data_IF_737480321551
#
_entry.id   IF_737480321551
#
_cell.length_a   1.000
_cell.length_b   1.000
_cell.length_c   1.000
_cell.angle_alpha   90.00
_cell.angle_beta   90.00
_cell.angle_gamma   90.00
#
_symmetry.space_group_name_H-M   'P 1'
#
loop_
_entity.id
_entity.type
_entity.pdbx_description
1 polymer ?
#
# COMPACT_ATOMS: atom_id res chain seq x y z
N UNK A 1 -5.78 -11.24 -2.89
CA UNK A 1 -7.37 -11.87 -1.94
C UNK A 1 -7.61 -10.64 -1.34
N UNK A 2 -8.65 -10.34 -1.88
CA UNK A 2 -9.41 -9.17 -1.11
C UNK A 2 -10.74 -8.69 -0.10
N UNK A 3 -10.73 -8.28 1.40
CA UNK A 3 -11.60 -8.55 1.83
C UNK A 3 -12.09 -7.19 2.80
N UNK A 4 -13.58 -7.31 2.35
CA UNK A 4 -14.16 -6.05 3.02
C UNK A 4 -15.08 -6.33 4.54
N UNK A 5 -14.33 -5.02 5.84
CA UNK A 5 -14.61 -5.06 6.97
C UNK A 5 -14.40 -3.68 7.55
N UNK A 6 -15.72 -3.43 8.34
CA UNK A 6 -15.50 -1.80 9.03
C UNK A 6 -15.16 -0.61 8.10
N UNK A 7 -16.24 -0.80 6.88
CA UNK A 7 -15.82 0.49 6.16
C UNK A 7 -14.10 0.45 5.00
N UNK A 8 -13.38 -0.36 5.21
CA UNK A 8 -11.96 -0.95 4.32
C UNK A 8 -12.57 -2.07 3.44
N UNK A 9 -11.83 -1.90 2.30
CA UNK A 9 -11.34 -2.78 1.53
C UNK A 9 -9.99 -3.27 1.67
N UNK A 10 -9.55 -4.12 2.14
CA UNK A 10 -8.11 -4.68 2.71
C UNK A 10 -7.42 -5.78 1.27
N UNK A 11 -6.82 -5.56 0.81
CA UNK A 11 -6.11 -5.78 -0.43
C UNK A 11 -4.65 -6.60 0.01
N UNK A 12 -4.89 -8.06 -0.24
CA UNK A 12 -3.12 -8.65 0.06
C UNK A 12 -2.74 -9.55 -1.22
N UNK A 13 -1.52 -9.51 -1.29
CA UNK A 13 -1.08 -9.79 -2.88
C UNK A 13 0.05 -10.67 -2.62
N UNK A 14 -0.14 -12.15 -3.23
CA UNK A 14 0.65 -13.21 -2.54
C UNK A 14 0.27 -13.82 -1.05
N UNK A 15 1.37 -14.18 -0.45
CA UNK A 15 1.16 -14.57 0.92
C UNK A 15 1.88 -14.23 2.14
N UNK A 16 2.18 -14.85 2.60
CA UNK A 16 3.10 -14.38 4.07
C UNK A 16 4.72 -13.83 3.58
N UNK A 17 5.16 -14.51 2.85
CA UNK A 17 6.30 -14.81 2.16
C UNK A 17 7.01 -13.46 1.65
N UNK A 18 5.36 -12.81 0.86
CA UNK A 18 5.58 -11.78 -0.13
C UNK A 18 5.44 -10.46 0.82
N UNK A 19 4.26 -10.09 2.01
CA UNK A 19 4.17 -9.31 2.54
C UNK A 19 3.34 -8.30 2.12
N UNK A 20 2.87 -8.60 1.09
CA UNK A 20 2.47 -6.86 0.29
C UNK A 20 0.84 -6.66 0.42
N UNK A 21 0.62 -5.74 1.03
CA UNK A 21 -0.72 -5.47 1.49
C UNK A 21 -1.21 -3.76 1.27
N UNK A 22 -2.58 -3.84 0.87
CA UNK A 22 -2.99 -2.07 1.11
C UNK A 22 -4.51 -2.12 1.59
N UNK A 23 -4.66 -1.25 2.35
CA UNK A 23 -5.79 -0.90 2.95
C UNK A 23 -6.53 0.22 2.43
N UNK A 24 -7.91 0.75 1.63
CA UNK A 24 -8.51 1.72 1.08
C UNK A 24 -9.60 1.41 2.29
N UNK A 25 -10.39 2.78 1.70
CA UNK A 25 -11.94 2.82 2.21
C UNK A 25 -12.39 2.17 0.84
N UNK A 26 -14.00 2.05 1.54
CA UNK A 26 -14.75 1.57 0.42
C UNK A 26 -15.78 2.53 -0.49
N UNK A 27 -15.51 3.76 -0.12
CA UNK A 27 -15.96 4.58 -1.14
C UNK A 27 -15.21 4.83 -3.04
N UNK A 28 -16.17 5.60 -3.20
CA UNK A 28 -15.30 6.08 -4.54
C UNK A 28 -15.19 7.46 -4.51
N UNK A 29 -14.23 7.99 -5.31
CA UNK A 29 -13.01 7.26 -5.19
C UNK A 29 -12.47 6.45 -3.99
N UNK A 30 -12.04 5.38 -3.59
CA UNK A 30 -11.44 4.82 -2.49
C UNK A 30 -9.82 5.55 -1.94
N UNK A 31 -10.30 6.17 -0.59
CA UNK A 31 -8.55 6.57 -0.37
C UNK A 31 -7.74 5.40 0.19
N UNK A 32 -6.35 5.72 -0.06
CA UNK A 32 -5.52 4.55 0.35
C UNK A 32 -5.29 5.13 1.95
N UNK A 33 -5.40 3.95 2.74
CA UNK A 33 -5.07 4.25 4.30
C UNK A 33 -3.71 3.76 4.60
N UNK A 34 -3.42 2.63 4.10
CA UNK A 34 -2.31 2.65 4.28
C UNK A 34 -1.68 1.25 3.23
N UNK A 35 -0.63 1.09 2.59
CA UNK A 35 0.44 0.27 1.84
C UNK A 35 1.54 -0.06 2.75
N UNK A 36 1.85 -1.51 2.70
CA UNK A 36 3.04 -2.38 3.14
C UNK A 36 3.41 -2.80 2.24
N UNK A 37 4.86 -3.00 1.28
CA UNK A 37 5.17 -3.44 0.24
C UNK A 37 6.34 -4.78 0.57
N UNK A 38 6.79 -5.21 1.93
CA UNK A 38 7.46 -5.84 2.48
C UNK A 38 8.88 -5.70 2.60
N UNK A 39 10.12 -6.23 2.82
CA UNK A 39 11.19 -5.57 2.82
C UNK A 39 11.75 -6.02 1.01
N UNK A 40 12.20 -4.76 0.88
CA UNK A 40 12.91 -4.26 -0.39
C UNK A 40 14.38 -3.79 -0.65
N UNK A 41 15.32 -4.51 -0.43
CA UNK A 41 16.70 -4.27 -0.22
C UNK A 41 17.03 -3.98 1.08
N UNK A 42 16.40 -5.12 1.93
CA UNK A 42 16.88 -4.65 3.19
C UNK A 42 16.14 -3.13 4.22
N UNK A 43 15.64 -2.76 3.35
CA UNK A 43 13.86 -1.38 3.23
C UNK A 43 12.90 -2.33 4.26
N UNK A 44 12.28 -2.32 5.17
CA UNK A 44 10.79 -2.06 4.67
C UNK A 44 10.06 -0.85 4.50
N UNK A 45 9.37 -1.22 3.00
CA UNK A 45 8.82 -0.06 2.67
C UNK A 45 7.01 -0.04 3.11
N UNK A 46 6.83 1.54 3.27
CA UNK A 46 5.26 1.50 2.98
C UNK A 46 4.75 2.69 3.25
N UNK A 47 3.06 2.91 3.22
CA UNK A 47 2.97 4.34 2.95
C UNK A 47 1.61 4.23 4.66
N UNK A 48 1.56 5.27 5.15
CA UNK A 48 0.72 5.45 6.29
C UNK A 48 0.01 6.84 5.75
N UNK A 49 -1.09 7.17 5.76
CA UNK A 49 -1.91 7.97 5.66
C UNK A 49 -1.91 9.00 7.07
N UNK A 50 -1.76 10.87 6.80
CA UNK A 50 -2.06 11.47 7.92
C UNK A 50 -0.39 11.71 8.82
N UNK A 51 0.33 10.73 8.65
CA UNK A 51 1.94 11.15 8.86
C UNK A 51 2.43 11.83 8.30
N UNK A 52 2.19 12.59 7.43
CA UNK A 52 3.02 13.54 5.97
C UNK A 52 4.24 12.94 5.72
N UNK A 53 4.24 11.70 5.68
CA UNK A 53 5.40 10.94 4.98
C UNK A 53 4.84 10.25 3.51
N UNK A 54 5.31 10.23 2.87
CA UNK A 54 5.13 9.86 1.27
C UNK A 54 3.45 10.37 1.01
N UNK A 55 3.22 9.38 -0.46
CA UNK A 55 1.82 9.90 -0.44
C UNK A 55 1.05 8.53 -1.28
N UNK A 56 0.14 8.58 -0.93
CA UNK A 56 -0.82 7.79 -2.07
C UNK A 56 -2.32 7.85 -2.69
N UNK A 57 -2.37 7.54 -3.90
CA UNK A 57 -3.88 7.29 -4.59
C UNK A 57 -4.72 6.28 -5.00
N UNK A 58 -5.55 6.11 -4.71
CA UNK A 58 -6.26 4.96 -5.63
C UNK A 58 -7.43 5.37 -6.14
N UNK A 59 -7.71 4.13 -7.62
CA UNK A 59 -8.90 4.49 -8.64
C UNK A 59 -9.43 2.70 -8.40
N UNK A 60 -10.54 3.39 -8.44
CA UNK A 60 -11.44 1.63 -8.53
C UNK A 60 -12.26 1.58 -9.88
N UNK A 61 -11.94 0.56 -10.56
CA UNK A 61 -12.77 0.52 -12.04
C UNK A 61 -13.38 -1.22 -11.29
N UNK A 62 -14.71 -1.06 -11.12
CA UNK A 62 -15.42 -2.18 -10.96
C UNK A 62 -14.57 -3.13 -9.91
N UNK A 63 -13.77 -4.17 -9.89
CA UNK A 63 -13.68 -4.67 -8.98
C UNK A 63 -11.84 -4.68 -9.10
N UNK A 64 -11.12 -3.82 -9.94
CA UNK A 64 -9.80 -3.65 -10.34
C UNK A 64 -10.20 -2.21 -9.77
N UNK A 65 -8.31 -2.62 -9.13
CA UNK A 65 -8.08 -1.19 -8.00
C UNK A 65 -6.51 -1.00 -8.89
N UNK A 66 -6.20 0.27 -8.60
CA UNK A 66 -5.05 1.30 -9.10
C UNK A 66 -4.53 1.44 -7.56
N UNK A 67 -3.34 1.65 -7.40
CA UNK A 67 -2.63 2.07 -6.14
C UNK A 67 -1.46 2.91 -6.42
N UNK A 68 -1.56 4.07 -6.17
CA UNK A 68 -0.03 4.39 -6.90
C UNK A 68 1.03 5.78 -6.04
N UNK A 69 1.80 6.01 -5.54
CA UNK A 69 2.11 6.30 -4.66
C UNK A 69 3.98 6.70 -4.48
N UNK A 70 4.49 7.12 -3.32
CA UNK A 70 5.35 6.75 -3.08
C UNK A 70 5.25 6.50 -1.20
N UNK A 71 6.33 5.35 -1.21
CA UNK A 71 6.04 4.64 -0.25
C UNK A 71 7.61 4.86 1.14
N UNK A 72 7.56 5.21 2.24
CA UNK A 72 8.80 5.84 2.73
C UNK A 72 9.17 4.40 3.34
N UNK A 73 10.28 3.89 3.76
CA UNK A 73 11.38 3.26 4.83
C UNK A 73 12.20 3.63 5.79
N UNK A 74 12.91 3.49 6.65
CA UNK A 74 14.09 3.60 6.95
C UNK A 74 15.20 2.55 6.63
N UNK A 75 15.81 2.82 6.16
CA UNK A 75 18.06 1.97 6.13
C UNK A 75 18.56 2.04 7.40
N UNK A 76 18.32 0.95 8.06
CA UNK A 76 19.44 0.25 9.60
C UNK A 76 20.66 0.75 9.51
N UNK A 77 21.42 0.95 7.78
CA UNK A 77 22.57 0.96 7.78
C UNK A 77 22.75 2.92 7.65
N UNK A 78 21.99 3.55 7.28
CA UNK A 78 22.13 4.89 6.95
C UNK A 78 20.64 5.33 7.48
N UNK A 79 20.13 5.34 9.30
CA UNK A 79 18.90 5.62 10.03
C UNK A 79 18.53 7.21 9.86
N UNK A 80 19.14 8.13 9.41
CA UNK A 80 19.47 9.40 9.53
C UNK A 80 18.52 10.31 7.91
N UNK A 81 18.59 9.38 7.08
CA UNK A 81 17.79 9.80 5.58
C UNK A 81 17.18 8.42 5.10
N UNK A 82 15.63 9.14 5.49
CA UNK A 82 14.73 8.41 4.91
C UNK A 82 14.63 7.23 3.21
N UNK A 83 14.52 6.65 3.30
CA UNK A 83 14.40 6.15 1.81
C UNK A 83 12.59 5.97 1.63
N UNK A 84 13.03 6.64 0.10
CA UNK A 84 11.49 6.95 -0.41
C UNK A 84 11.42 6.17 -2.13
N UNK A 85 10.33 5.67 -2.39
CA UNK A 85 10.43 4.85 -3.36
C UNK A 85 9.43 5.18 -4.04
N UNK A 86 8.85 5.00 -4.96
CA UNK A 86 7.85 5.05 -6.17
C UNK A 86 7.25 3.48 -5.95
N UNK A 87 5.77 3.70 -6.35
CA UNK A 87 5.05 2.39 -6.25
C UNK A 87 3.65 2.24 -7.00
N UNK A 88 3.46 1.23 -7.78
CA UNK A 88 2.46 0.91 -8.47
C UNK A 88 1.71 -0.20 -7.71
N UNK A 89 0.48 -0.57 -7.85
CA UNK A 89 -0.23 -1.68 -7.54
C UNK A 89 -1.09 -1.76 -8.51
N UNK A 90 -1.46 -2.33 -9.17
CA UNK A 90 -2.57 -2.93 -10.40
C UNK A 90 -3.00 -4.52 -9.66
N UNK A 91 -4.61 -4.44 -9.17
CA UNK A 91 -5.20 -5.54 -8.32
C UNK A 91 -6.18 -6.10 -9.15
N UNK A 92 -6.85 -7.18 -9.16
CA UNK A 92 -8.30 -7.32 -10.03
C UNK A 92 -8.74 -8.34 -8.64
N UNK A 93 -9.76 -8.11 -7.73
CA UNK A 93 -9.81 -8.71 -6.96
C UNK A 93 -11.12 -9.39 -7.47
N UNK A 94 -11.20 -11.19 -7.92
CA UNK A 94 -11.73 -11.84 -7.93
C UNK A 94 -12.26 -12.52 -7.38
N UNK A 95 -13.35 -12.48 -6.85
CA UNK A 95 -14.81 -13.21 -5.36
C UNK A 95 -13.58 -14.46 -5.12
#
# INVERSE_FOLDING_TARGET
MCTNAGGTVNIAIGGAATGIAAVLSDGNPPQVKSVGLGNVNGVTLGYTSGTGQGNASAEKNGNSYKITGTATGVDMANPLQPVNKPFEIDVTCNS
#
